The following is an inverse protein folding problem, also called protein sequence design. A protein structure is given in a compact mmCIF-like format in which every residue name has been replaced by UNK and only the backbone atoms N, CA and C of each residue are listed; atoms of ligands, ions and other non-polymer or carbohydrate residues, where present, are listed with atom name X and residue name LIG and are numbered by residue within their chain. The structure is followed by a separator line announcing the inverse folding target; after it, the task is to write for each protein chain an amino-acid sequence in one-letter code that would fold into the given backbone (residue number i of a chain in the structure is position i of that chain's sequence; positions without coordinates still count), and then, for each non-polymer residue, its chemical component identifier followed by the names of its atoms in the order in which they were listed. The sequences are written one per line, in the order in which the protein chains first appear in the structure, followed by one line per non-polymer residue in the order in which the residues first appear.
data_IF_514641754101
#
_entry.id   IF_514641754101
#
_cell.length_a   1.000
_cell.length_b   1.000
_cell.length_c   1.000
_cell.angle_alpha   90.00
_cell.angle_beta   90.00
_cell.angle_gamma   90.00
#
_symmetry.space_group_name_H-M   'P 1'
#
loop_
_entity.id
_entity.type
_entity.pdbx_description
1 polymer ?
#
# COMPACT_ATOMS: atom_id res chain seq x y z
N UNK A 1 -0.11 24.65 12.38
CA UNK A 1 -0.71 23.68 13.66
C UNK A 1 0.02 24.41 14.75
N UNK A 2 -1.09 24.31 15.93
CA UNK A 2 -1.29 24.90 17.21
C UNK A 2 -0.26 23.77 18.08
N UNK A 3 0.67 24.25 19.08
CA UNK A 3 1.34 23.56 19.72
C UNK A 3 0.51 22.41 20.69
N UNK A 4 -0.53 22.76 21.02
CA UNK A 4 -1.67 22.46 22.21
C UNK A 4 -2.25 20.90 21.40
N UNK A 5 -2.33 21.13 19.57
CA UNK A 5 -3.26 20.18 18.96
C UNK A 5 -1.83 19.21 18.54
N UNK A 6 -0.68 19.22 18.16
CA UNK A 6 0.47 18.01 18.55
C UNK A 6 0.42 17.91 19.52
N UNK A 7 0.40 18.19 20.59
CA UNK A 7 0.36 17.29 22.29
C UNK A 7 -0.78 16.68 22.55
N UNK A 8 -1.73 16.70 21.74
CA UNK A 8 -3.15 15.97 22.20
C UNK A 8 -2.79 14.72 20.86
N UNK A 9 -2.66 15.11 20.04
CA UNK A 9 -2.21 13.92 18.90
C UNK A 9 -0.92 13.04 18.88
N UNK A 10 0.17 13.69 19.94
CA UNK A 10 1.50 13.01 20.01
C UNK A 10 0.31 11.45 21.36
N UNK A 11 -0.31 12.32 22.09
CA UNK A 11 -0.75 11.94 23.81
C UNK A 11 -1.75 10.54 23.16
N UNK A 12 -2.50 11.10 22.50
CA UNK A 12 -3.66 9.75 21.74
C UNK A 12 -2.68 8.44 21.20
N UNK A 13 -1.41 9.18 19.99
CA UNK A 13 -0.90 7.63 19.48
C UNK A 13 0.12 6.94 20.86
N UNK A 14 0.48 7.53 21.76
CA UNK A 14 1.00 6.86 22.74
C UNK A 14 -0.53 5.95 23.27
N UNK A 15 -0.92 6.53 23.71
CA UNK A 15 -2.25 5.84 24.39
C UNK A 15 -2.67 5.16 23.72
N UNK A 16 -3.00 5.10 22.48
CA UNK A 16 -3.35 3.80 21.67
C UNK A 16 -2.51 2.68 21.61
N UNK A 17 -1.13 2.90 21.91
CA UNK A 17 0.18 2.19 21.71
C UNK A 17 0.77 1.38 23.53
N UNK A 18 -0.19 1.98 24.33
CA UNK A 18 0.60 1.59 25.48
C UNK A 18 -0.80 1.07 25.99
N UNK A 19 -2.35 1.26 25.82
CA UNK A 19 -3.33 0.29 25.88
C UNK A 19 -2.89 -1.19 25.35
N UNK A 20 -2.39 -1.06 24.08
CA UNK A 20 -1.93 -2.86 24.03
C UNK A 20 -0.78 -3.21 24.50
N UNK A 21 -0.45 -2.42 25.31
CA UNK A 21 0.70 -3.10 25.86
C UNK A 21 2.00 -2.89 25.67
N UNK A 22 2.35 -2.00 24.28
CA UNK A 22 3.03 -2.54 23.12
C UNK A 22 4.24 -1.62 23.50
N UNK A 23 5.72 -1.85 23.03
CA UNK A 23 6.59 -1.07 23.16
C UNK A 23 7.08 -0.35 21.40
N UNK A 24 7.51 0.45 21.12
CA UNK A 24 8.06 0.88 19.25
C UNK A 24 8.18 -0.44 19.27
N UNK A 25 8.67 -1.26 19.49
CA UNK A 25 9.52 -2.89 18.65
C UNK A 25 7.91 -3.44 18.37
N UNK A 26 7.09 -3.66 19.49
CA UNK A 26 6.38 -4.65 19.27
C UNK A 26 4.85 -3.83 18.10
N UNK A 27 4.99 -2.43 18.10
CA UNK A 27 4.15 -1.42 16.89
C UNK A 27 4.87 -1.36 15.80
N UNK A 28 6.32 -1.51 15.78
CA UNK A 28 7.17 -2.24 14.86
C UNK A 28 6.63 -3.12 13.58
N UNK A 29 7.03 -4.50 14.55
CA UNK A 29 6.32 -5.62 14.28
C UNK A 29 4.81 -5.96 13.82
N UNK A 30 4.36 -5.19 14.19
CA UNK A 30 2.44 -5.04 14.20
C UNK A 30 2.39 -4.20 12.98
N UNK A 31 3.03 -3.24 12.31
CA UNK A 31 2.72 -2.96 11.07
C UNK A 31 3.86 -3.18 10.29
N UNK A 32 4.48 -4.40 10.39
CA UNK A 32 5.39 -5.00 9.50
C UNK A 32 3.96 -6.21 8.66
N UNK A 33 3.41 -6.85 10.27
CA UNK A 33 2.52 -7.99 9.58
C UNK A 33 1.58 -7.20 9.03
N UNK A 34 1.07 -5.80 9.20
CA UNK A 34 -0.08 -5.09 8.09
C UNK A 34 0.08 -4.78 7.06
N UNK A 35 1.48 -4.52 6.66
CA UNK A 35 2.02 -4.23 5.26
C UNK A 35 2.18 -5.25 4.63
N UNK A 36 2.93 -6.59 5.06
CA UNK A 36 3.10 -7.73 4.13
C UNK A 36 1.55 -8.38 3.89
N UNK A 37 0.38 -8.16 4.97
CA UNK A 37 -0.98 -8.28 4.52
C UNK A 37 -1.24 -7.29 3.36
N UNK A 38 -1.30 -6.25 3.16
CA UNK A 38 -1.45 -5.68 2.16
C UNK A 38 -0.76 -5.08 1.09
N UNK A 39 0.20 -6.31 1.13
CA UNK A 39 1.49 -5.57 0.36
C UNK A 39 2.00 -4.26 0.20
N UNK A 40 2.21 -3.72 1.07
CA UNK A 40 2.99 -2.16 1.18
C UNK A 40 4.63 -2.82 1.28
N UNK A 41 4.90 -3.15 0.36
CA UNK A 41 6.61 -3.76 0.50
C UNK A 41 7.36 -2.59 1.14
N UNK A 42 7.39 -0.94 0.73
CA UNK A 42 8.38 -0.09 1.45
C UNK A 42 8.34 -0.26 2.93
N UNK A 43 7.44 -1.17 3.37
CA UNK A 43 7.29 -1.03 5.07
C UNK A 43 7.72 -2.38 5.16
N UNK A 44 7.51 -2.99 4.88
CA UNK A 44 7.85 -4.46 4.90
C UNK A 44 9.39 -4.69 4.95
N UNK A 45 10.33 -4.17 4.12
CA UNK A 45 11.73 -4.04 3.50
C UNK A 45 12.13 -2.97 5.12
N UNK A 46 11.35 -1.93 5.10
CA UNK A 46 12.10 -1.65 6.07
C UNK A 46 13.06 -2.19 7.80
N UNK A 47 13.71 -1.87 7.70
CA UNK A 47 14.54 -1.96 9.19
C UNK A 47 13.82 -1.90 10.05
N UNK A 48 13.52 -3.02 11.19
CA UNK A 48 12.58 -2.73 12.58
C UNK A 48 12.92 -1.59 13.07
N UNK A 49 14.51 -1.57 13.48
CA UNK A 49 14.78 -0.34 13.94
C UNK A 49 14.91 1.17 13.76
N UNK A 50 14.68 1.33 12.32
CA UNK A 50 14.59 2.86 11.60
C UNK A 50 12.42 2.40 12.02
N UNK A 51 11.93 1.76 11.69
CA UNK A 51 10.71 1.81 11.72
C UNK A 51 10.05 2.14 13.67
N UNK A 52 11.07 1.44 14.23
CA UNK A 52 10.79 2.39 15.67
C UNK A 52 11.16 3.53 16.08
N UNK A 53 12.52 4.41 14.95
CA UNK A 53 12.45 5.51 15.30
C UNK A 53 11.49 6.13 14.70
N UNK A 54 11.05 5.74 13.52
CA UNK A 54 9.69 6.62 12.99
C UNK A 54 8.83 6.77 13.82
N UNK A 55 8.31 5.58 13.99
CA UNK A 55 7.24 5.66 15.54
C UNK A 55 7.03 6.44 17.19
N UNK A 56 8.64 6.46 17.00
CA UNK A 56 9.04 7.44 18.26
C UNK A 56 8.47 8.71 17.86
N UNK A 57 9.01 9.32 16.71
CA UNK A 57 8.99 10.43 16.04
C UNK A 57 7.85 10.65 16.23
N UNK A 58 6.93 10.21 15.95
CA UNK A 58 5.22 10.87 15.75
C UNK A 58 4.65 10.87 17.28
N UNK A 59 4.94 10.33 18.02
CA UNK A 59 4.65 10.68 19.56
C UNK A 59 5.72 11.77 19.93
N UNK A 60 6.44 12.48 19.56
CA UNK A 60 7.02 13.04 20.12
C UNK A 60 6.69 14.78 19.76
N UNK A 61 6.61 15.65 20.14
CA UNK A 61 6.09 16.93 19.86
C UNK A 61 7.37 17.97 19.45
N UNK A 62 8.35 17.29 19.92
CA UNK A 62 9.99 18.24 19.39
C UNK A 62 9.57 17.59 17.99
N UNK A 63 9.47 16.90 17.69
CA UNK A 63 10.06 15.82 16.43
C UNK A 63 9.43 16.54 14.74
N UNK A 64 8.17 17.30 15.84
CA UNK A 64 7.21 17.80 14.27
C UNK A 64 6.59 16.35 13.23
N UNK A 65 6.82 15.52 13.15
CA UNK A 65 6.47 14.51 12.03
C UNK A 65 5.47 14.51 12.26
N UNK A 66 4.67 13.84 10.83
CA UNK A 66 3.12 13.43 10.76
C UNK A 66 3.69 12.04 9.67
N UNK A 67 2.84 11.42 10.69
CA UNK A 67 2.63 9.75 9.27
C UNK A 67 2.29 9.68 8.12
N UNK A 68 3.30 9.95 7.43
CA UNK A 68 2.80 9.38 5.58
C UNK A 68 2.01 8.85 5.39
N UNK A 69 1.08 9.33 3.86
CA UNK A 69 -0.05 8.40 3.71
C UNK A 69 0.34 6.71 4.00
N UNK A 70 1.51 5.99 3.76
CA UNK A 70 1.11 4.63 3.77
C UNK A 70 1.41 4.03 5.28
N UNK A 71 1.62 5.17 6.25
CA UNK A 71 1.60 4.40 7.41
C UNK A 71 0.68 4.76 7.76
N UNK A 72 -0.35 6.46 7.76
CA UNK A 72 -1.83 6.70 8.22
C UNK A 72 -2.27 5.23 7.83
N UNK A 73 -2.33 4.96 6.37
CA UNK A 73 -2.78 3.23 6.10
C UNK A 73 -2.87 2.19 6.60
N UNK A 74 -1.60 2.20 7.08
CA UNK A 74 -1.05 0.87 8.05
C UNK A 74 -1.55 0.98 9.44
N UNK A 75 -1.79 2.25 10.27
CA UNK A 75 -1.94 2.66 11.50
C UNK A 75 -3.48 2.07 11.43
N UNK A 76 -4.88 2.97 10.31
CA UNK A 76 -5.71 2.71 10.42
C UNK A 76 -6.43 1.13 10.21
N UNK A 77 -5.28 0.36 9.72
CA UNK A 77 -5.71 -0.75 9.76
C UNK A 77 -5.14 -1.34 10.85
N UNK A 78 -4.70 -1.28 11.14
CA UNK A 78 -3.73 -1.86 12.71
C UNK A 78 -5.02 -1.81 13.72
N UNK A 79 -5.04 -0.14 13.75
CA UNK A 79 -5.90 0.27 15.36
C UNK A 79 -7.70 -0.25 14.82
N UNK A 80 -7.76 -0.26 13.70
CA UNK A 80 -9.05 -1.11 13.41
C UNK A 80 -9.27 -2.57 13.90
N UNK A 81 -8.30 -3.10 14.43
CA UNK A 81 -8.85 -4.22 15.27
C UNK A 81 -8.43 -4.17 16.58
N UNK A 82 -9.11 -4.79 17.72
CA UNK A 82 -9.21 -4.63 18.71
C UNK A 82 -7.39 -5.44 19.53
N UNK A 83 -7.29 -5.75 20.45
CA UNK A 83 -6.49 -6.58 21.50
C UNK A 83 -6.48 -7.80 20.66
N UNK A 84 -7.81 -8.39 20.48
CA UNK A 84 -8.16 -9.52 20.62
C UNK A 84 -8.73 -9.62 19.07
N UNK A 85 -8.65 -8.66 18.72
CA UNK A 85 -8.64 -8.95 16.74
C UNK A 85 -9.99 -8.67 16.19
N UNK A 86 -10.45 -8.52 17.23
CA UNK A 86 -12.08 -8.57 16.62
C UNK A 86 -12.32 -6.87 15.65
N UNK A 87 -13.11 -6.90 14.70
CA UNK A 87 -13.28 -5.66 14.18
C UNK A 87 -13.62 -4.61 14.59
N UNK A 88 -13.40 -3.09 15.30
CA UNK A 88 -14.15 -2.05 15.88
C UNK A 88 -13.66 -0.69 14.89
N UNK A 89 -15.15 -0.25 14.56
CA UNK A 89 -15.07 0.77 13.68
C UNK A 89 -15.48 1.76 13.94
N UNK A 90 -16.89 1.66 14.84
CA UNK A 90 -17.71 2.43 15.85
C UNK A 90 -16.53 3.74 16.72
N UNK A 91 -17.52 4.55 16.99
CA UNK A 91 -17.38 6.33 18.17
C UNK A 91 -16.42 5.24 18.85
N UNK A 92 -15.29 5.96 19.85
CA UNK A 92 -15.00 5.60 20.83
C UNK A 92 -14.11 4.14 20.45
N UNK A 93 -13.78 3.70 19.01
CA UNK A 93 -12.44 3.22 19.01
C UNK A 93 -11.18 2.96 18.58
N UNK A 94 -10.29 2.31 18.62
CA UNK A 94 -8.93 2.65 18.60
C UNK A 94 -8.79 3.69 17.27
N UNK A 95 -9.34 2.76 16.08
CA UNK A 95 -9.67 3.67 14.79
C UNK A 95 -9.94 4.86 15.01
N UNK A 96 -11.25 5.16 15.86
CA UNK A 96 -11.89 6.55 15.82
C UNK A 96 -10.77 7.68 16.68
N UNK A 97 -10.13 6.95 17.33
CA UNK A 97 -9.22 7.57 18.46
C UNK A 97 -7.64 7.81 17.65
N UNK A 98 -7.38 7.04 16.80
CA UNK A 98 -6.43 7.72 15.67
C UNK A 98 -6.54 8.42 14.45
N UNK A 99 -7.96 8.48 14.20
CA UNK A 99 -8.43 9.50 12.80
C UNK A 99 -8.20 11.03 13.79
N UNK A 100 -8.82 10.90 15.05
CA UNK A 100 -8.45 11.85 15.92
C UNK A 100 -7.09 12.44 15.68
N UNK A 101 -5.90 12.13 16.38
CA UNK A 101 -5.10 11.91 16.10
C UNK A 101 -4.32 12.38 15.21
N UNK A 102 -4.94 11.87 13.93
CA UNK A 102 -4.48 12.51 12.53
C UNK A 102 -4.86 13.65 12.25
N UNK A 103 -5.96 14.01 12.53
CA UNK A 103 -7.23 15.17 12.50
C UNK A 103 -6.02 16.44 12.94
N UNK A 104 -5.55 16.13 14.24
CA UNK A 104 -4.75 17.27 15.21
C UNK A 104 -3.50 17.37 14.71
N UNK A 105 -2.70 15.96 13.88
CA UNK A 105 -1.34 16.59 13.32
C UNK A 105 -1.61 17.32 12.27
N UNK A 106 -2.88 17.19 11.34
CA UNK A 106 -3.24 18.79 9.80
C UNK A 106 -3.57 17.68 9.49
N UNK A 107 -3.42 16.35 9.21
CA UNK A 107 -4.48 15.35 8.21
C UNK A 107 -5.41 15.72 7.58
N UNK A 108 -5.83 16.10 6.70
CA UNK A 108 -7.23 16.64 5.79
C UNK A 108 -8.76 15.99 6.49
N UNK A 109 -9.64 16.61 6.55
CA UNK A 109 -10.57 15.79 7.33
C UNK A 109 -11.66 14.71 5.90
N UNK A 110 -10.99 14.93 4.81
CA UNK A 110 -11.37 14.12 3.88
C UNK A 110 -10.55 12.98 3.58
N UNK A 111 -9.00 13.16 3.83
CA UNK A 111 -8.06 11.75 3.87
C UNK A 111 -8.63 11.15 5.41
N UNK A 112 -9.16 11.25 6.34
CA UNK A 112 -9.47 10.84 7.77
C UNK A 112 -10.39 9.95 7.41
N UNK A 113 -11.81 10.75 6.37
CA UNK A 113 -12.83 9.58 5.90
C UNK A 113 -12.23 8.47 4.91
N UNK A 114 -11.56 8.63 4.18
CA UNK A 114 -11.28 8.11 3.22
C UNK A 114 -10.70 6.71 3.87
N UNK A 115 -10.01 7.07 4.81
CA UNK A 115 -9.01 5.91 5.25
C UNK A 115 -10.03 5.48 6.26
N UNK A 116 -11.22 5.66 6.65
CA UNK A 116 -12.17 4.97 7.93
C UNK A 116 -12.61 3.98 5.83
N UNK A 117 -13.24 4.45 5.16
CA UNK A 117 -14.09 3.88 4.18
C UNK A 117 -12.81 2.85 2.99
N UNK A 118 -11.51 2.96 3.24
CA UNK A 118 -10.40 2.06 2.73
C UNK A 118 -10.88 0.45 4.00
N UNK A 119 -11.08 0.86 4.90
CA UNK A 119 -10.56 0.20 5.95
C UNK A 119 -12.00 -0.72 6.06
N UNK A 120 -13.23 -0.43 6.15
CA UNK A 120 -14.39 -0.81 5.68
C UNK A 120 -14.22 -1.72 4.90
N UNK A 121 -14.12 -1.53 3.50
CA UNK A 121 -14.26 -1.82 2.65
C UNK A 121 -13.40 -2.90 2.22
N UNK A 122 -12.44 -2.71 2.80
CA UNK A 122 -11.08 -4.23 3.06
C UNK A 122 -11.27 -5.24 4.02
N UNK A 123 -12.41 -5.02 4.89
CA UNK A 123 -12.58 -5.54 6.17
C UNK A 123 -14.10 -6.47 5.82
N UNK A 124 -14.92 -6.03 4.81
CA UNK A 124 -16.70 -6.46 4.91
C UNK A 124 -16.46 -7.23 3.28
N UNK A 125 -15.21 -7.19 2.69
CA UNK A 125 -15.11 -8.36 1.58
C UNK A 125 -14.42 -9.62 2.28
N UNK A 126 -14.81 -11.23 2.12
CA UNK A 126 -14.64 -12.16 1.90
C UNK A 126 -13.42 -13.05 1.23
N UNK A 127 -12.52 -11.64 0.67
CA UNK A 127 -11.67 -12.32 -0.58
C UNK A 127 -10.05 -11.09 -0.16
N UNK A 128 -9.94 -10.89 1.42
CA UNK A 128 -9.08 -10.65 1.50
C UNK A 128 -8.58 -8.97 1.60
N UNK A 129 -8.13 -8.85 2.07
CA UNK A 129 -7.45 -6.92 2.55
C UNK A 129 -7.21 -6.61 1.28
N UNK A 130 -6.12 -7.45 0.33
CA UNK A 130 -5.79 -6.61 -0.87
C UNK A 130 -6.68 -6.14 -1.95
N UNK A 131 -7.54 -7.21 -1.93
CA UNK A 131 -8.71 -6.81 -3.47
C UNK A 131 -9.66 -5.72 -2.96
N UNK A 132 -9.89 -5.49 -1.64
CA UNK A 132 -10.60 -4.59 -1.47
C UNK A 132 -10.45 -2.96 -1.81
N UNK A 133 -9.48 -2.80 -2.37
CA UNK A 133 -8.13 -1.75 -3.07
C UNK A 133 -8.61 -1.82 -4.70
N UNK A 134 -8.82 -2.46 -5.25
CA UNK A 134 -9.76 -2.84 -6.64
C UNK A 134 -10.87 -2.66 -6.48
N UNK A 135 -11.47 -1.84 -7.57
CA UNK A 135 -13.27 -1.54 -7.85
C UNK A 135 -13.90 -3.15 -7.89
N UNK A 136 -14.95 -2.95 -7.15
CA UNK A 136 -16.00 -3.91 -6.85
C UNK A 136 -15.82 -4.74 -7.97
N UNK A 137 -16.40 -4.31 -9.28
CA UNK A 137 -16.55 -5.50 -10.38
C UNK A 137 -15.29 -6.22 -10.65
N UNK A 138 -14.18 -5.59 -10.77
CA UNK A 138 -13.07 -6.40 -10.60
C UNK A 138 -12.56 -7.29 -9.19
N UNK A 139 -12.85 -6.82 -8.18
CA UNK A 139 -12.81 -7.26 -7.33
C UNK A 139 -13.57 -8.94 -6.88
N UNK A 140 -14.81 -8.64 -7.63
CA UNK A 140 -15.30 -9.70 -7.31
C UNK A 140 -14.88 -11.18 -8.60
N UNK A 141 -14.40 -10.55 -9.71
CA UNK A 141 -13.99 -11.49 -10.95
C UNK A 141 -12.81 -12.00 -9.97
N UNK A 142 -11.67 -11.70 -9.74
CA UNK A 142 -10.56 -11.68 -9.24
C UNK A 142 -10.67 -12.72 -7.94
N UNK A 143 -11.76 -12.37 -7.25
CA UNK A 143 -11.89 -13.45 -5.85
C UNK A 143 -12.09 -14.28 -6.17
N UNK A 144 -13.06 -14.83 -7.37
CA UNK A 144 -13.90 -15.39 -8.67
C UNK A 144 -12.71 -16.74 -8.75
N UNK A 145 -11.50 -15.60 -9.92
CA UNK A 145 -10.92 -16.93 -10.16
C UNK A 145 -9.36 -17.21 -9.37
N UNK A 146 -9.17 -16.36 -8.38
CA UNK A 146 -8.17 -16.90 -7.19
C UNK A 146 -8.77 -18.62 -6.52
N UNK A 147 -10.46 -18.24 -6.55
CA UNK A 147 -10.63 -19.53 -6.10
C UNK A 147 -11.11 -20.76 -7.04
N UNK A 148 -11.59 -20.47 -8.35
CA UNK A 148 -11.60 -21.61 -9.22
C UNK A 148 -10.37 -20.87 -10.50
N UNK A 149 -9.42 -21.35 -10.74
CA UNK A 149 -8.54 -20.79 -12.11
C UNK A 149 -8.99 -20.97 -13.30
N UNK A 150 -10.31 -22.27 -13.54
CA UNK A 150 -11.22 -22.13 -14.36
C UNK A 150 -11.86 -20.58 -15.10
N UNK A 151 -11.93 -19.61 -13.94
CA UNK A 151 -12.50 -18.73 -13.92
C UNK A 151 -11.69 -17.42 -14.47
N UNK A 152 -10.74 -17.87 -14.87
CA UNK A 152 -9.27 -16.96 -15.28
C UNK A 152 -9.68 -16.88 -17.03
N UNK A 153 -9.96 -15.99 -17.59
CA UNK A 153 -10.17 -15.17 -19.00
C UNK A 153 -9.57 -14.54 -19.09
N UNK A 154 -9.19 -14.00 -20.50
CA UNK A 154 -8.25 -12.96 -21.28
C UNK A 154 -9.19 -11.57 -20.92
N UNK A 155 -10.17 -11.67 -21.02
CA UNK A 155 -11.55 -10.03 -20.33
C UNK A 155 -10.54 -9.90 -18.78
N UNK A 156 -10.86 -10.75 -17.96
CA UNK A 156 -10.12 -10.48 -16.43
C UNK A 156 -8.83 -10.04 -16.66
N UNK A 157 -7.89 -10.63 -17.14
CA UNK A 157 -6.49 -9.85 -17.71
C UNK A 157 -6.67 -8.33 -18.31
N UNK A 158 -7.39 -8.39 -19.39
CA UNK A 158 -7.63 -7.44 -19.82
C UNK A 158 -7.98 -6.18 -18.45
N UNK A 159 -8.67 -6.18 -17.77
CA UNK A 159 -9.13 -5.56 -16.63
C UNK A 159 -7.49 -5.22 -15.38
N UNK A 160 -7.12 -6.28 -15.40
CA UNK A 160 -5.91 -5.96 -14.75
C UNK A 160 -5.36 -5.20 -15.49
N UNK A 161 -5.15 -4.89 -16.78
CA UNK A 161 -4.21 -4.49 -17.48
C UNK A 161 -4.59 -2.92 -17.97
N UNK A 162 -5.66 -2.63 -17.87
CA UNK A 162 -6.28 -1.20 -17.62
C UNK A 162 -6.35 -1.14 -16.30
N UNK A 163 -6.35 -1.76 -14.93
CA UNK A 163 -6.29 -1.22 -13.82
C UNK A 163 -4.70 -0.70 -13.56
N UNK A 164 -3.94 -1.55 -14.35
CA UNK A 164 -2.42 -0.89 -14.16
C UNK A 164 -2.21 0.18 -15.16
N UNK A 165 -2.61 0.29 -16.49
CA UNK A 165 -2.80 1.83 -17.16
C UNK A 165 -3.01 2.84 -15.87
N UNK A 166 -4.33 2.28 -15.79
CA UNK A 166 -4.70 3.50 -14.76
C UNK A 166 -3.92 4.15 -13.88
N UNK A 167 -3.30 3.69 -13.04
CA UNK A 167 -2.68 4.02 -12.11
C UNK A 167 -1.25 4.50 -12.57
N UNK A 168 -0.75 4.23 -13.75
CA UNK A 168 0.12 5.45 -14.84
C UNK A 168 -0.56 6.35 -15.03
N UNK A 169 -1.34 6.33 -15.50
CA UNK A 169 -2.22 7.69 -16.01
C UNK A 169 -2.26 8.94 -14.67
N UNK A 170 -2.36 7.78 -13.60
CA UNK A 170 -2.43 8.84 -12.43
C UNK A 170 -1.37 9.54 -11.93
N UNK A 171 -0.38 9.48 -12.32
CA UNK A 171 1.08 9.33 -12.17
C UNK A 171 1.39 11.27 -11.93
N UNK A 172 1.70 12.25 -11.18
CA UNK A 172 1.53 13.12 -11.08
C UNK A 172 0.13 14.02 -10.55
N UNK A 173 -1.00 13.12 -10.69
CA UNK A 173 -2.31 13.59 -9.74
C UNK A 173 -2.18 13.74 -8.39
N UNK A 174 -1.97 12.27 -8.43
CA UNK A 174 -1.87 11.58 -6.99
C UNK A 174 -0.57 11.16 -6.31
N UNK A 175 -0.54 11.19 -5.11
CA UNK A 175 0.94 10.97 -4.02
C UNK A 175 1.67 9.48 -4.49
N UNK A 176 2.26 9.31 -4.68
CA UNK A 176 3.27 8.38 -5.22
C UNK A 176 3.30 7.65 -4.00
N UNK A 177 2.77 7.54 -2.47
CA UNK A 177 2.22 6.83 -1.68
C UNK A 177 0.82 6.19 -1.79
N UNK A 178 -0.18 6.70 -2.85
CA UNK A 178 -1.24 6.46 -2.92
C UNK A 178 -1.22 5.80 -4.14
N UNK A 179 -0.22 5.96 -5.42
CA UNK A 179 -0.11 5.01 -6.41
C UNK A 179 0.60 3.60 -6.12
N UNK A 180 1.25 3.09 -5.16
CA UNK A 180 2.19 2.26 -4.69
C UNK A 180 0.70 1.43 -3.57
N UNK A 181 0.08 2.58 -2.97
CA UNK A 181 -1.22 1.18 -2.51
C UNK A 181 -2.41 1.06 -3.65
N UNK A 182 -3.04 1.33 -4.59
CA UNK A 182 -3.25 1.37 -5.51
C UNK A 182 -2.72 0.11 -6.49
N UNK A 183 -1.27 -0.16 -6.77
CA UNK A 183 -0.92 -1.09 -7.47
C UNK A 183 -0.25 -2.16 -6.75
N UNK A 184 -0.54 -2.01 -5.33
CA UNK A 184 -0.11 -3.73 -4.68
C UNK A 184 -1.21 -4.70 -4.70
N UNK A 185 -2.09 -4.48 -4.75
CA UNK A 185 -3.26 -5.52 -5.17
C UNK A 185 -3.17 -6.23 -6.25
N UNK A 186 -3.19 -5.30 -7.36
CA UNK A 186 -2.67 -5.83 -8.93
C UNK A 186 -1.88 -6.92 -8.80
N UNK A 187 -0.30 -6.43 -8.40
CA UNK A 187 1.00 -7.11 -8.53
C UNK A 187 0.63 -8.67 -7.76
N UNK A 188 -0.26 -8.75 -6.87
CA UNK A 188 -0.59 -9.65 -5.83
C UNK A 188 -1.23 -10.35 -6.33
N UNK A 189 -1.95 -9.84 -6.88
CA UNK A 189 -2.81 -10.89 -7.84
C UNK A 189 -2.42 -11.96 -9.36
N UNK A 190 -1.75 -11.14 -9.74
CA UNK A 190 -0.64 -11.05 -10.75
C UNK A 190 0.41 -12.55 -10.38
N UNK A 191 0.54 -12.13 -8.98
CA UNK A 191 1.10 -13.58 -8.18
C UNK A 191 0.43 -15.28 -8.30
N UNK A 192 -0.73 -14.48 -7.84
CA UNK A 192 -1.43 -16.06 -6.49
C UNK A 192 -2.35 -16.67 -8.38
N UNK A 193 -3.02 -15.78 -9.06
CA UNK A 193 -3.63 -16.14 -10.05
C UNK A 193 -2.84 -17.22 -11.01
N UNK A 194 -3.32 -18.40 -11.54
CA UNK A 194 -2.87 -19.63 -12.18
C UNK A 194 -3.50 -19.75 -13.53
N UNK A 195 -3.00 -19.57 -14.98
CA UNK A 195 -3.85 -19.54 -16.44
C UNK A 195 -3.34 -21.21 -16.50
N UNK A 196 -3.81 -21.68 -17.49
CA UNK A 196 -2.91 -22.28 -18.96
C UNK A 196 -2.07 -21.56 -19.25
N UNK A 197 -1.66 -21.84 -20.46
CA UNK A 197 -0.36 -21.83 -21.24
C UNK A 197 -0.25 -20.33 -21.87
N UNK A 198 -1.58 -20.23 -23.16
CA UNK A 198 -1.69 -18.62 -23.69
C UNK A 198 -1.88 -17.49 -22.37
N UNK A 199 -3.01 -18.35 -21.52
CA UNK A 199 -3.67 -16.82 -20.30
C UNK A 199 -1.98 -16.63 -19.26
N UNK A 200 -0.98 -17.48 -19.21
CA UNK A 200 -0.34 -17.25 -18.46
C UNK A 200 0.91 -16.11 -18.89
N UNK A 201 1.00 -16.01 -20.16
CA UNK A 201 2.00 -15.47 -20.91
C UNK A 201 1.28 -14.11 -20.77
N UNK A 202 -0.10 -13.76 -21.19
CA UNK A 202 -0.51 -12.55 -21.05
C UNK A 202 -0.11 -12.03 -19.38
N UNK A 203 -0.57 -12.93 -18.09
CA UNK A 203 -0.94 -11.90 -16.68
C UNK A 203 0.92 -12.24 -16.30
N UNK A 204 1.64 -12.86 -17.12
CA UNK A 204 3.20 -12.34 -16.96
C UNK A 204 3.82 -11.23 -17.33
N UNK A 205 2.92 -10.90 -18.26
CA UNK A 205 3.39 -9.75 -18.99
C UNK A 205 2.56 -8.17 -18.12
N UNK A 206 1.25 -8.63 -17.89
CA UNK A 206 0.65 -7.82 -16.80
C UNK A 206 1.39 -7.62 -15.63
N UNK A 207 1.41 -8.86 -14.88
CA UNK A 207 2.51 -8.72 -14.08
C UNK A 207 3.81 -7.81 -14.16
N UNK A 208 4.75 -7.94 -14.90
CA UNK A 208 5.79 -7.52 -15.56
C UNK A 208 5.92 -5.71 -15.91
N UNK A 209 4.36 -5.32 -16.30
CA UNK A 209 4.04 -3.83 -16.32
C UNK A 209 3.79 -3.49 -14.89
N UNK A 210 2.91 -4.00 -13.36
CA UNK A 210 2.97 -3.66 -12.52
C UNK A 210 3.90 -3.81 -11.57
N UNK A 211 4.91 -4.46 -11.92
CA UNK A 211 6.55 -4.78 -11.24
C UNK A 211 7.22 -3.25 -11.99
N UNK A 212 7.54 -3.12 -13.06
CA UNK A 212 7.36 -1.84 -13.80
C UNK A 212 7.65 -0.43 -13.18
N UNK A 213 6.61 -0.61 -13.14
CA UNK A 213 5.23 0.88 -12.27
C UNK A 213 5.93 0.89 -10.87
N UNK A 214 5.67 0.05 -10.18
CA UNK A 214 5.99 0.12 -9.42
C UNK A 214 7.65 0.73 -8.27
N UNK A 215 8.37 -0.35 -9.48
CA UNK A 215 9.85 0.00 -9.03
C UNK A 215 10.34 1.62 -9.58
N UNK A 216 9.80 2.05 -10.93
CA UNK A 216 9.72 3.45 -11.35
C UNK A 216 8.44 4.52 -10.02
N UNK A 217 7.80 4.12 -9.50
CA UNK A 217 7.23 4.86 -8.13
C UNK A 217 7.64 5.17 -6.96
N UNK A 218 8.71 3.99 -6.60
CA UNK A 218 9.27 3.50 -5.96
C UNK A 218 10.86 4.32 -5.86
N UNK A 219 11.39 4.35 -7.00
CA UNK A 219 12.19 5.38 -7.47
C UNK A 219 12.37 6.79 -7.29
N UNK A 220 11.21 7.63 -7.90
CA UNK A 220 10.51 8.71 -7.65
C UNK A 220 10.60 9.27 -5.95
N UNK A 221 10.14 7.94 -5.16
CA UNK A 221 9.77 8.28 -4.03
C UNK A 221 11.77 8.21 -3.13
N UNK A 222 12.70 8.33 -3.86
CA UNK A 222 14.07 7.85 -3.41
C UNK A 222 13.83 6.52 -2.51
N UNK A 223 13.22 5.20 -3.01
CA UNK A 223 13.46 4.31 -1.82
C UNK A 223 13.99 2.99 -3.01
N UNK A 224 14.86 2.90 -2.88
CA UNK A 224 16.37 2.55 -3.54
C UNK A 224 15.78 1.08 -3.45
N UNK A 225 15.69 0.46 -2.33
CA UNK A 225 15.38 -0.59 -1.77
C UNK A 225 14.75 -1.76 -2.08
N UNK A 226 13.53 -0.82 -2.48
CA UNK A 226 11.92 -0.91 -2.95
C UNK A 226 11.91 -1.36 -4.47
N UNK A 227 12.58 0.44 -4.94
CA UNK A 227 13.24 0.09 -6.29
C UNK A 227 13.68 -0.86 -6.92
N UNK A 228 14.78 -1.66 -6.09
CA UNK A 228 15.73 -2.82 -6.70
C UNK A 228 14.87 -4.23 -6.88
N UNK A 229 14.21 -4.50 -5.54
CA UNK A 229 13.14 -5.25 -5.07
C UNK A 229 11.91 -5.29 -6.28
N UNK A 230 11.65 -4.30 -6.59
CA UNK A 230 10.20 -4.45 -8.00
C UNK A 230 10.98 -4.88 -9.30
N UNK A 231 12.45 -4.13 -9.37
CA UNK A 231 13.23 -4.33 -10.62
C UNK A 231 13.38 -5.94 -10.68
N UNK A 232 14.10 -6.36 -9.64
CA UNK A 232 15.02 -7.85 -9.50
C UNK A 232 13.47 -8.26 -10.04
N UNK A 233 12.47 -8.90 -9.86
CA UNK A 233 11.09 -9.42 -10.02
C UNK A 233 10.54 -9.51 -11.13
N UNK A 234 10.86 -8.54 -11.63
CA UNK A 234 10.38 -8.14 -13.12
C UNK A 234 11.30 -9.52 -13.98
N UNK A 235 12.60 -9.28 -13.83
CA UNK A 235 13.92 -10.14 -14.67
C UNK A 235 13.27 -11.39 -14.30
N UNK A 236 12.50 -12.05 -14.06
CA UNK A 236 12.65 -13.39 -13.54
C UNK A 236 11.07 -14.07 -15.09
N UNK A 237 10.65 -13.79 -15.86
CA UNK A 237 10.13 -14.64 -16.91
C UNK A 237 11.43 -14.17 -18.18
N UNK A 238 11.55 -15.07 -18.89
CA UNK A 238 11.77 -15.07 -20.53
C UNK A 238 10.86 -15.01 -21.54
N UNK A 239 10.78 -13.63 -21.26
CA UNK A 239 10.00 -13.35 -22.32
C UNK A 239 10.70 -12.30 -23.16
N UNK A 240 11.15 -12.21 -24.67
CA UNK A 240 12.05 -11.76 -25.40
C UNK A 240 10.71 -10.46 -25.87
N UNK A 241 10.66 -9.39 -25.32
CA UNK A 241 9.90 -8.27 -25.84
C UNK A 241 10.85 -7.45 -26.45
N UNK A 242 10.52 -6.52 -28.25
CA UNK A 242 11.12 -5.84 -28.37
C UNK A 242 10.91 -4.78 -27.92
N UNK A 243 11.96 -3.82 -27.09
CA UNK A 243 12.02 -2.58 -26.55
C UNK A 243 12.07 -1.83 -27.89
N UNK A 244 10.47 -1.53 -27.68
CA UNK A 244 10.79 0.05 -28.46
C UNK A 244 11.66 1.11 -27.57
N UNK A 245 12.36 1.45 -27.75
CA UNK A 245 13.10 2.58 -27.13
C UNK A 245 12.64 3.29 -27.94
N UNK A 246 12.10 4.54 -27.50
CA UNK A 246 10.64 5.49 -27.95
C UNK A 246 11.32 6.90 -27.13
N UNK A 247 12.35 7.44 -27.44
CA UNK A 247 12.68 8.70 -27.62
C UNK A 247 13.97 9.22 -26.57
N UNK A 248 14.59 10.54 -27.35
CA UNK A 248 15.89 10.90 -27.56
C UNK A 248 16.40 11.57 -26.45
N UNK A 249 16.71 11.20 -25.32
CA UNK A 249 17.00 11.98 -24.46
C UNK A 249 19.16 11.96 -24.04
N UNK A 250 19.98 11.89 -25.02
CA UNK A 250 21.22 12.42 -24.46
C UNK A 250 22.01 12.18 -25.91
N UNK A 251 22.19 13.54 -26.55
CA UNK A 251 23.38 13.74 -26.79
C UNK A 251 24.47 14.26 -25.82
N UNK A 252 25.62 13.92 -25.85
CA UNK A 252 26.70 13.95 -25.00
C UNK A 252 27.48 15.29 -26.07
N UNK A 253 27.10 16.28 -25.73
CA UNK A 253 28.14 17.74 -26.05
C UNK A 253 29.50 17.21 -26.07
N UNK A 254 29.83 17.04 -27.48
CA UNK A 254 31.55 16.75 -27.78
C UNK A 254 32.37 18.81 -27.45
N UNK A 255 33.50 18.45 -27.54
CA UNK A 255 34.15 19.65 -27.22
C UNK A 255 34.61 20.70 -27.86
#
# INVERSE_FOLDING_TARGET
MNDPDRATACQLLRRLREQRGWSWADQARALQAVAERLGVTAVTLTRPVSLQRTIARWESTAARTVPGERYQLLLAHLYARSGSGELTLGAGSDLDALLTALAHLGVPARRTRELRDLVLRSTSGGHGQLLALLTDPTCQLVGEALRDSRRLDIDLIALLRAAVSDVDHQIGSISFAHLQLLLAPIAEVCQRLRGSEPLREHLAAVRSEAYLLAGRIAFETRDDVVARYWYTRRSRPRVTFPIRLVGPWCTPASP
#
